data_IF_843628217855
#
_entry.id   IF_843628217855
#
_cell.length_a   1.000
_cell.length_b   1.000
_cell.length_c   1.000
_cell.angle_alpha   90.00
_cell.angle_beta   90.00
_cell.angle_gamma   90.00
#
_symmetry.space_group_name_H-M   'P 1'
#
loop_
_entity.id
_entity.type
_entity.pdbx_description
1 polymer ?
#
# COMPACT_ATOMS: atom_id res chain seq x y z
N UNK A 1 -11.26 6.07 -9.98
CA UNK A 1 -12.15 6.46 -9.15
C UNK A 1 -13.66 6.19 -9.23
N UNK A 2 -13.96 6.49 -10.15
CA UNK A 2 -15.41 6.00 -10.76
C UNK A 2 -15.83 4.70 -10.54
N UNK A 3 -15.55 3.79 -11.14
CA UNK A 3 -15.75 2.21 -10.79
C UNK A 3 -15.20 1.92 -9.70
N UNK A 4 -14.09 2.24 -8.48
CA UNK A 4 -14.10 2.06 -7.53
C UNK A 4 -15.11 2.52 -6.56
N UNK A 5 -16.16 3.53 -6.81
CA UNK A 5 -17.25 3.83 -5.53
C UNK A 5 -17.90 3.01 -4.97
N UNK A 6 -18.39 1.53 -5.86
CA UNK A 6 -19.17 0.44 -6.09
C UNK A 6 -18.50 -0.10 -4.97
N UNK A 7 -16.98 -0.24 -5.07
CA UNK A 7 -16.57 -1.09 -3.85
C UNK A 7 -16.68 -0.95 -2.48
N UNK A 8 -16.87 -2.20 -1.42
CA UNK A 8 -16.55 -2.13 -0.23
C UNK A 8 -15.63 -1.27 0.65
N UNK A 9 -16.23 -0.30 1.38
CA UNK A 9 -15.22 0.83 2.05
C UNK A 9 -14.22 0.39 3.28
N UNK A 10 -13.91 -1.40 2.81
CA UNK A 10 -12.67 -2.02 3.41
C UNK A 10 -11.52 -2.12 2.39
N UNK A 11 -11.86 -2.19 1.42
CA UNK A 11 -11.16 -1.65 -0.21
C UNK A 11 -10.48 -0.18 -0.19
N UNK A 12 -9.42 -0.15 -0.41
CA UNK A 12 -8.26 1.12 -0.69
C UNK A 12 -7.58 0.40 -2.17
N UNK A 13 -8.44 2.07 -2.56
CA UNK A 13 -7.65 2.10 -4.19
C UNK A 13 -6.15 2.54 -3.63
N UNK A 14 -5.17 1.86 -4.15
CA UNK A 14 -3.54 2.29 -4.00
C UNK A 14 -3.55 2.85 -5.41
N UNK A 15 -2.56 4.32 -5.49
CA UNK A 15 -2.23 4.80 -6.50
C UNK A 15 -0.49 5.32 -6.35
N UNK A 16 0.00 4.89 -7.39
CA UNK A 16 1.65 5.45 -7.34
C UNK A 16 1.19 7.02 -8.07
N UNK A 17 2.37 7.53 -7.53
CA UNK A 17 2.53 9.21 -7.79
C UNK A 17 3.79 9.25 -8.51
N UNK A 18 4.16 9.91 -9.90
CA UNK A 18 4.87 10.17 -10.10
C UNK A 18 5.72 11.44 -9.47
N UNK A 19 7.45 11.20 -9.54
CA UNK A 19 8.06 12.01 -9.05
C UNK A 19 7.68 13.48 -9.49
N UNK A 20 7.72 13.78 -10.96
CA UNK A 20 7.05 14.66 -11.78
C UNK A 20 5.37 15.31 -10.77
N UNK A 21 5.08 14.68 -10.31
CA UNK A 21 3.34 15.28 -9.69
C UNK A 21 3.56 16.21 -8.71
N UNK A 22 4.64 15.22 -7.65
CA UNK A 22 5.25 15.79 -6.80
C UNK A 22 5.98 17.30 -6.68
N UNK A 23 6.12 17.28 -8.24
CA UNK A 23 7.14 19.09 -8.33
C UNK A 23 5.94 20.33 -8.33
N UNK A 24 4.71 19.36 -8.86
CA UNK A 24 3.74 20.37 -8.50
C UNK A 24 2.91 21.13 -7.41
N UNK A 25 3.65 22.66 -7.17
CA UNK A 25 2.36 22.77 -5.50
C UNK A 25 1.02 22.59 -5.73
N UNK A 26 0.41 22.51 -6.89
CA UNK A 26 -1.10 22.46 -6.98
C UNK A 26 -1.57 20.93 -6.58
N UNK A 27 -0.99 20.27 -6.74
CA UNK A 27 -0.86 18.46 -6.83
C UNK A 27 -2.21 18.27 -5.94
N UNK A 28 -2.02 18.82 -4.52
CA UNK A 28 -2.86 18.16 -3.96
C UNK A 28 -4.06 19.12 -3.74
N UNK A 29 -4.29 19.59 -3.93
CA UNK A 29 -5.64 20.43 -4.60
C UNK A 29 -6.18 19.91 -5.92
N UNK A 30 -5.47 19.58 -6.83
CA UNK A 30 -6.04 19.20 -7.88
C UNK A 30 -6.43 17.52 -7.55
N UNK A 31 -5.53 16.61 -6.81
CA UNK A 31 -6.51 15.74 -6.26
C UNK A 31 -7.95 15.88 -5.06
N UNK A 32 -7.88 16.72 -4.37
CA UNK A 32 -8.94 16.97 -3.67
C UNK A 32 -10.05 17.29 -4.25
N UNK A 33 -9.85 17.69 -5.36
CA UNK A 33 -10.99 18.29 -6.78
C UNK A 33 -11.51 17.24 -7.18
N UNK A 34 -10.90 15.97 -7.57
CA UNK A 34 -10.52 14.98 -8.55
C UNK A 34 -12.04 13.84 -7.25
N UNK A 35 -11.77 13.91 -6.17
CA UNK A 35 -11.88 13.73 -5.06
C UNK A 35 -13.30 14.00 -4.45
N UNK A 36 -13.81 15.63 -4.62
CA UNK A 36 -15.23 15.90 -4.73
C UNK A 36 -15.70 15.55 -5.97
N UNK A 37 -15.66 15.90 -7.15
CA UNK A 37 -16.26 15.84 -8.13
C UNK A 37 -16.04 14.26 -8.32
N UNK A 38 -15.23 12.84 -8.59
CA UNK A 38 -15.88 11.52 -8.15
C UNK A 38 -16.63 11.11 -7.15
N UNK A 39 -16.95 12.33 -5.81
CA UNK A 39 -17.28 11.77 -4.46
C UNK A 39 -16.94 10.27 -4.03
N UNK A 40 -15.33 10.27 -4.76
CA UNK A 40 -14.72 9.17 -4.34
C UNK A 40 -14.31 9.16 -2.29
N UNK A 41 -14.36 8.05 -1.84
CA UNK A 41 -13.99 8.65 -0.12
C UNK A 41 -12.43 8.73 0.39
N UNK A 42 -11.98 10.07 0.36
CA UNK A 42 -10.76 10.01 0.74
C UNK A 42 -9.82 8.76 1.96
N UNK A 43 -10.59 8.57 2.73
CA UNK A 43 -10.07 7.10 3.33
C UNK A 43 -9.89 6.09 2.57
N UNK A 44 -10.66 5.56 1.26
CA UNK A 44 -10.29 4.72 0.53
C UNK A 44 -9.10 5.21 -0.37
N UNK A 45 -8.91 6.16 -0.33
CA UNK A 45 -7.77 6.43 -1.33
C UNK A 45 -6.16 5.71 -0.45
N UNK A 46 -5.14 5.65 -1.29
CA UNK A 46 -3.77 4.93 -0.22
C UNK A 46 -2.99 5.69 -1.65
N UNK A 47 -2.05 6.96 -1.30
CA UNK A 47 -1.21 7.03 -2.51
C UNK A 47 0.10 6.92 -1.96
N UNK A 48 0.69 6.02 -3.18
CA UNK A 48 2.28 5.20 -2.89
C UNK A 48 3.22 6.04 -3.38
N UNK A 49 3.90 6.83 -2.74
CA UNK A 49 5.51 7.60 -3.42
C UNK A 49 6.35 7.05 -3.25
N UNK A 50 7.77 6.94 -3.84
CA UNK A 50 8.68 6.23 -3.83
C UNK A 50 10.06 6.79 -3.16
N UNK A 51 10.13 5.87 -2.53
CA UNK A 51 11.20 6.26 -1.69
C UNK A 51 12.76 8.10 -2.27
N UNK A 52 13.14 7.98 -3.47
CA UNK A 52 13.78 8.28 -4.31
C UNK A 52 12.95 9.76 -4.42
N UNK A 53 11.48 10.22 -4.60
CA UNK A 53 10.64 11.30 -4.99
C UNK A 53 11.06 11.98 -4.04
N UNK A 54 11.38 11.69 -2.17
CA UNK A 54 11.48 12.34 -1.63
C UNK A 54 12.49 13.57 -1.34
N UNK A 55 13.70 13.47 -1.69
CA UNK A 55 14.92 13.76 -1.61
C UNK A 55 15.00 15.28 -2.74
N UNK A 56 14.41 15.54 -3.67
CA UNK A 56 14.08 16.39 -4.65
C UNK A 56 14.05 18.21 -4.16
N UNK A 57 12.92 17.92 -3.44
CA UNK A 57 12.53 18.88 -2.76
C UNK A 57 11.85 18.61 -1.59
N UNK A 58 11.66 18.40 -0.07
CA UNK A 58 11.62 17.46 1.16
C UNK A 58 10.50 18.87 1.72
N UNK A 59 10.78 19.77 1.38
CA UNK A 59 9.90 21.04 2.08
C UNK A 59 8.37 21.02 1.35
N UNK A 60 8.72 20.89 -0.13
CA UNK A 60 7.54 20.90 -0.96
C UNK A 60 6.58 19.18 -0.77
N UNK A 61 7.45 18.76 -1.16
CA UNK A 61 6.77 17.08 -0.47
C UNK A 61 6.16 17.05 0.45
N UNK A 62 6.43 17.16 2.18
CA UNK A 62 6.41 17.39 2.87
C UNK A 62 4.64 18.68 2.87
N UNK A 63 4.75 19.85 2.17
CA UNK A 63 3.27 20.37 1.94
C UNK A 63 2.31 19.73 1.63
N UNK A 64 2.79 18.77 0.47
CA UNK A 64 1.41 18.09 0.10
C UNK A 64 1.43 17.00 0.83
N UNK A 65 2.44 15.79 1.19
CA UNK A 65 1.59 15.03 1.55
C UNK A 65 1.15 15.27 3.19
N UNK A 66 1.23 16.57 3.86
CA UNK A 66 0.84 17.20 5.21
C UNK A 66 -0.70 17.23 4.68
N UNK A 67 -0.83 17.64 3.63
CA UNK A 67 -2.35 18.28 2.98
C UNK A 67 -3.29 17.87 2.73
N UNK A 68 -2.23 16.02 2.24
CA UNK A 68 -3.37 14.83 1.40
C UNK A 68 -3.85 14.53 2.82
N UNK A 69 -3.06 14.10 3.68
CA UNK A 69 -3.26 13.58 5.16
C UNK A 69 -4.53 14.38 5.74
N UNK A 70 -4.51 15.90 5.58
CA UNK A 70 -5.44 16.64 6.42
C UNK A 70 -6.59 16.31 6.03
N UNK A 71 -6.93 15.95 4.69
CA UNK A 71 -8.25 15.33 3.90
C UNK A 71 -8.64 13.78 4.14
N UNK A 72 -7.68 13.34 4.90
CA UNK A 72 -8.07 11.60 5.33
C UNK A 72 -8.00 10.58 4.24
N UNK A 73 -6.84 11.11 3.57
CA UNK A 73 -6.22 10.14 2.19
C UNK A 73 -4.73 9.85 3.12
N UNK A 74 -4.58 8.36 2.96
CA UNK A 74 -3.51 7.76 3.06
C UNK A 74 -2.44 7.47 2.34
N UNK A 75 -0.97 7.55 3.37
CA UNK A 75 0.23 7.89 2.21
C UNK A 75 1.13 6.01 2.93
N UNK A 76 1.47 5.79 1.96
CA UNK A 76 2.58 4.87 1.62
C UNK A 76 4.06 5.26 1.39
N UNK A 77 4.98 4.71 1.83
CA UNK A 77 6.30 4.78 1.06
C UNK A 77 6.76 3.80 0.26
N UNK A 78 7.09 3.95 -0.75
CA UNK A 78 6.84 2.64 -1.65
C UNK A 78 8.74 2.63 -2.36
N UNK A 79 9.14 1.25 -2.30
CA UNK A 79 10.65 1.13 -2.68
C UNK A 79 11.39 0.87 -1.93
N UNK A 80 10.74 1.06 -0.25
CA UNK A 80 11.76 1.26 0.70
C UNK A 80 13.09 0.33 0.48
N UNK A 81 14.16 1.23 0.96
CA UNK A 81 15.32 0.31 1.00
C UNK A 81 16.41 0.18 -0.10
N UNK A 82 15.73 0.73 -1.55
CA UNK A 82 16.40 0.80 -2.36
C UNK A 82 17.55 2.33 -2.59
N UNK A 83 17.06 3.02 -1.66
CA UNK A 83 17.33 4.57 -1.77
C UNK A 83 18.60 5.06 -0.49
N UNK A 84 19.13 6.35 -0.58
CA UNK A 84 19.03 6.91 0.94
C UNK A 84 18.43 7.31 1.96
N UNK A 85 17.28 6.74 2.15
CA UNK A 85 16.62 7.31 3.29
C UNK A 85 16.68 7.62 4.79
N UNK A 86 17.35 8.51 5.25
CA UNK A 86 17.57 8.82 6.35
C UNK A 86 16.36 8.80 7.07
N UNK A 87 16.55 7.98 8.33
CA UNK A 87 14.86 8.18 9.36
C UNK A 87 14.61 9.22 9.46
N UNK A 88 15.43 10.65 9.61
CA UNK A 88 15.27 11.23 10.25
C UNK A 88 13.87 12.17 9.14
N UNK A 89 14.29 11.75 7.88
CA UNK A 89 13.09 11.90 6.84
C UNK A 89 11.05 11.04 7.02
N UNK A 90 11.30 9.88 7.45
CA UNK A 90 10.79 9.02 7.45
C UNK A 90 9.69 9.03 8.75
N UNK A 91 10.67 9.96 10.10
CA UNK A 91 9.84 10.64 10.61
C UNK A 91 9.38 11.87 11.11
N UNK A 92 9.73 12.43 9.81
CA UNK A 92 9.03 13.75 9.68
C UNK A 92 7.85 13.74 8.82
N UNK A 93 7.67 13.19 8.04
CA UNK A 93 6.71 13.04 6.68
C UNK A 93 6.09 11.72 7.74
N UNK A 94 4.41 12.02 7.53
CA UNK A 94 3.44 11.43 7.62
C UNK A 94 2.78 10.80 7.27
N UNK A 95 3.76 9.12 6.88
CA UNK A 95 3.16 8.35 6.36
C UNK A 95 2.33 7.43 7.11
N UNK A 96 2.13 6.72 6.57
CA UNK A 96 0.99 5.44 7.47
C UNK A 96 1.41 4.00 7.28
N UNK A 97 2.17 4.01 5.86
CA UNK A 97 2.69 2.52 5.47
C UNK A 97 4.26 2.60 5.05
N UNK A 98 5.04 1.60 5.04
CA UNK A 98 5.78 1.46 4.14
C UNK A 98 5.93 0.26 3.56
N UNK A 99 6.50 0.44 1.87
CA UNK A 99 5.94 -1.53 0.99
C UNK A 99 7.54 -1.39 0.90
N UNK A 100 8.05 -2.67 1.46
CA UNK A 100 9.66 -3.32 1.04
C UNK A 100 9.50 -3.89 -0.75
N UNK A 101 10.48 -3.00 -1.26
CA UNK A 101 10.76 -3.08 -2.49
C UNK A 101 11.05 -4.88 -3.15
N UNK A 102 10.24 -5.22 -4.10
CA UNK A 102 10.58 -6.46 -4.52
C UNK A 102 11.57 -7.51 -4.73
N UNK A 103 13.16 -6.32 -4.94
CA UNK A 103 13.81 -7.02 -5.17
C UNK A 103 14.44 -7.58 -3.58
N UNK A 104 14.57 -7.44 -2.23
CA UNK A 104 14.33 -7.86 -0.84
C UNK A 104 13.90 -8.82 -0.99
N UNK A 105 12.61 -9.00 -1.38
CA UNK A 105 11.48 -9.80 -1.37
C UNK A 105 11.67 -10.79 -1.74
N UNK A 106 12.20 -10.76 -3.28
CA UNK A 106 12.51 -11.75 -4.12
C UNK A 106 14.14 -12.57 -3.68
N UNK A 107 14.91 -11.77 -3.06
CA UNK A 107 16.13 -12.57 -2.80
C UNK A 107 16.37 -13.13 -1.49
N UNK A 108 15.46 -12.96 -0.59
CA UNK A 108 14.69 -13.40 0.96
C UNK A 108 15.23 -15.04 0.61
N UNK A 109 14.89 -15.62 -0.08
CA UNK A 109 15.01 -16.83 -0.27
C UNK A 109 16.44 -18.09 -0.12
N UNK A 110 17.13 -17.07 -0.88
CA UNK A 110 18.52 -17.21 -1.08
C UNK A 110 20.06 -16.65 -0.65
N UNK A 111 19.17 -15.81 0.37
CA UNK A 111 20.37 -14.50 1.07
C UNK A 111 20.32 -14.84 2.36
N UNK A 112 20.49 -14.94 3.86
CA UNK A 112 20.82 -14.47 4.71
C UNK A 112 21.02 -13.36 5.38
N UNK A 113 21.32 -12.72 4.09
CA UNK A 113 21.75 -10.89 4.50
C UNK A 113 20.38 -10.09 3.91
N UNK A 114 19.57 -10.32 2.65
CA UNK A 114 17.91 -9.91 2.59
C UNK A 114 17.30 -10.54 3.60
N UNK A 115 17.43 -11.68 4.11
CA UNK A 115 16.32 -11.67 5.19
C UNK A 115 16.57 -10.76 6.17
N UNK A 116 17.54 -11.02 6.71
CA UNK A 116 18.35 -9.86 8.24
C UNK A 116 17.93 -8.38 7.26
N UNK A 117 17.94 -7.83 6.42
CA UNK A 117 17.53 -6.45 5.75
C UNK A 117 16.03 -6.32 5.68
N UNK A 118 14.94 -7.37 5.23
CA UNK A 118 13.43 -7.59 5.39
C UNK A 118 13.41 -7.84 7.11
N UNK A 119 13.83 -8.16 7.88
CA UNK A 119 13.35 -8.23 9.23
C UNK A 119 13.84 -6.82 9.82
N UNK A 120 15.37 -6.37 9.81
CA UNK A 120 15.39 -5.06 10.07
C UNK A 120 14.33 -4.06 9.54
N UNK A 121 13.96 -4.00 8.41
CA UNK A 121 12.62 -2.97 7.88
C UNK A 121 11.45 -3.78 8.99
N UNK A 122 11.37 -4.60 8.86
CA UNK A 122 9.76 -4.92 9.60
C UNK A 122 9.87 -4.04 11.27
N UNK A 123 11.22 -4.14 11.88
CA UNK A 123 11.18 -4.45 13.27
C UNK A 123 11.39 -2.67 13.15
N UNK A 124 11.79 -1.67 12.12
CA UNK A 124 11.66 -0.27 12.37
C UNK A 124 10.13 0.25 12.22
N UNK A 125 9.69 -0.48 11.07
CA UNK A 125 8.24 -0.25 10.46
C UNK A 125 7.70 -0.85 12.57
N UNK A 126 7.52 -1.47 13.18
CA UNK A 126 7.17 -2.08 14.54
C UNK A 126 7.42 -0.87 15.76
N UNK A 127 8.33 -0.04 14.95
CA UNK A 127 9.05 0.76 16.25
C UNK A 127 8.34 2.34 15.93
N UNK A 128 8.00 2.61 15.04
CA UNK A 128 7.49 3.08 14.09
C UNK A 128 5.72 3.78 13.91
N UNK A 129 5.43 2.52 14.65
CA UNK A 129 3.93 1.95 14.76
C UNK A 129 3.49 2.23 12.96
N UNK A 130 4.30 1.85 11.86
CA UNK A 130 3.72 1.85 10.49
C UNK A 130 3.80 0.48 10.04
N UNK A 131 2.83 -0.12 9.49
CA UNK A 131 2.59 -1.69 9.31
C UNK A 131 3.02 -1.49 7.96
N UNK A 132 4.13 -2.92 7.49
CA UNK A 132 4.53 -3.09 6.60
C UNK A 132 3.66 -3.98 5.52
N UNK A 133 4.39 -3.36 4.31
CA UNK A 133 3.63 -4.30 3.18
C UNK A 133 4.66 -5.21 2.07
N UNK A 134 5.08 -6.45 2.20
CA UNK A 134 5.96 -6.20 1.46
C UNK A 134 5.40 -6.80 0.20
N UNK A 135 6.19 -6.29 -1.37
CA UNK A 135 5.94 -6.40 -2.76
C UNK A 135 6.44 -7.35 -3.05
N UNK A 136 6.25 -7.81 -4.68
CA UNK A 136 6.77 -9.04 -5.33
C UNK A 136 6.52 -10.25 -4.74
N UNK A 137 5.65 -10.86 -4.04
CA UNK A 137 5.19 -12.05 -3.22
C UNK A 137 4.69 -13.16 -4.34
N UNK A 138 5.57 -13.68 -4.95
CA UNK A 138 4.88 -14.55 -6.09
C UNK A 138 5.05 -15.51 -5.60
N UNK A 139 4.74 -16.52 -4.53
CA UNK A 139 4.55 -18.64 -3.98
C UNK A 139 4.43 -18.18 -2.26
N UNK A 140 3.62 -19.10 -2.27
CA UNK A 140 3.04 -19.60 -0.96
C UNK A 140 4.47 -18.81 0.62
N UNK A 141 5.62 -19.97 -0.34
CA UNK A 141 6.82 -20.19 1.03
C UNK A 141 7.07 -19.17 1.32
N UNK A 142 6.99 -18.43 0.30
CA UNK A 142 7.56 -16.31 0.30
C UNK A 142 6.50 -15.86 1.47
N UNK A 143 5.19 -15.88 1.05
CA UNK A 143 4.32 -15.16 2.52
C UNK A 143 4.66 -16.23 3.47
N UNK A 144 4.55 -16.97 3.46
CA UNK A 144 4.33 -17.48 4.71
C UNK A 144 5.58 -17.22 5.98
N UNK A 145 6.90 -16.95 4.95
CA UNK A 145 7.88 -16.45 5.48
C UNK A 145 7.85 -14.97 6.13
N UNK A 146 7.31 -14.08 5.34
CA UNK A 146 6.82 -12.89 5.41
C UNK A 146 6.07 -12.90 6.88
N UNK A 147 5.09 -13.78 6.50
CA UNK A 147 3.86 -13.43 7.63
C UNK A 147 5.01 -13.84 9.16
N UNK A 148 6.11 -15.08 9.53
CA UNK A 148 6.48 -15.14 10.57
C UNK A 148 8.14 -14.31 10.95
N UNK A 149 8.20 -13.38 9.75
CA UNK A 149 8.61 -11.71 9.99
C UNK A 149 8.09 -10.71 10.53
N UNK A 150 6.71 -10.71 10.60
CA UNK A 150 6.17 -9.97 11.08
C UNK A 150 5.73 -9.19 9.90
N UNK A 151 5.35 -9.00 8.69
CA UNK A 151 4.74 -8.23 7.66
C UNK A 151 3.61 -8.16 7.76
N UNK A 152 2.79 -7.28 7.70
CA UNK A 152 1.47 -6.73 7.98
C UNK A 152 0.58 -7.45 6.87
N UNK A 153 0.88 -7.26 5.57
CA UNK A 153 0.70 -7.49 4.46
C UNK A 153 1.30 -8.12 2.97
N UNK A 154 1.29 -8.27 2.11
CA UNK A 154 1.51 -8.52 1.11
C UNK A 154 1.00 -8.82 -0.13
N UNK A 155 1.39 -7.95 -1.02
CA UNK A 155 1.46 -7.68 -2.29
C UNK A 155 2.46 -8.43 -3.37
N UNK A 156 1.58 -9.09 -4.47
CA UNK A 156 2.11 -9.77 -5.54
C UNK A 156 1.36 -10.94 -6.61
N UNK A 157 2.19 -11.64 -7.46
CA UNK A 157 1.30 -12.57 -8.43
C UNK A 157 0.45 -13.72 -7.64
N UNK A 158 1.17 -14.11 -6.24
CA UNK A 158 0.87 -15.36 -6.03
C UNK A 158 -0.98 -14.74 -5.05
N UNK A 159 -1.11 -13.39 -4.68
CA UNK A 159 -2.33 -13.04 -4.11
C UNK A 159 -3.38 -12.60 -5.78
N UNK A 160 -2.55 -12.47 -6.35
CA UNK A 160 -3.35 -12.00 -8.01
C UNK A 160 -2.61 -11.12 -9.11
N UNK A 161 -2.98 -11.25 -10.41
CA UNK A 161 -1.95 -10.72 -11.27
C UNK A 161 -3.04 -9.23 -11.58
N UNK A 162 -2.56 -8.37 -12.39
CA UNK A 162 -3.40 -7.46 -12.83
C UNK A 162 -4.44 -7.43 -13.53
N UNK A 163 -5.32 -7.13 -13.72
CA UNK A 163 -6.61 -7.61 -13.95
C UNK A 163 -7.54 -6.18 -14.64
N UNK A 164 -8.23 -6.52 -15.49
CA UNK A 164 -8.88 -5.15 -16.11
C UNK A 164 -10.16 -4.96 -15.02
N UNK A 165 -10.71 -3.63 -14.86
CA UNK A 165 -11.27 -3.39 -13.40
C UNK A 165 -12.69 -3.84 -13.58
N UNK A 166 -13.12 -4.47 -15.34
CA UNK A 166 -14.78 -5.23 -15.04
C UNK A 166 -14.81 -7.09 -14.64
N UNK A 167 -13.02 -7.54 -14.33
CA UNK A 167 -13.02 -8.67 -13.82
C UNK A 167 -12.50 -8.17 -12.39
N UNK A 168 -12.03 -6.95 -11.84
CA UNK A 168 -11.55 -6.69 -10.43
C UNK A 168 -13.09 -6.89 -9.86
N UNK A 169 -14.18 -5.96 -10.48
CA UNK A 169 -15.54 -5.82 -10.37
C UNK A 169 -16.10 -7.70 -10.31
N UNK A 170 -15.86 -8.56 -10.68
CA UNK A 170 -16.40 -9.60 -10.70
C UNK A 170 -15.98 -10.38 -9.76
N UNK A 171 -14.35 -10.37 -9.52
CA UNK A 171 -13.74 -10.93 -8.31
C UNK A 171 -14.02 -10.32 -6.76
N UNK A 172 -14.86 -9.18 -6.69
CA UNK A 172 -15.06 -8.71 -5.57
C UNK A 172 -16.49 -9.03 -5.61
N UNK A 173 -17.07 -8.71 -6.40
CA UNK A 173 -18.50 -9.57 -6.23
C UNK A 173 -18.99 -10.78 -5.98
N UNK A 174 -17.79 -11.75 -6.08
CA UNK A 174 -17.59 -13.17 -5.94
C UNK A 174 -17.14 -13.07 -4.18
N UNK A 175 -16.77 -12.32 -4.28
CA UNK A 175 -16.04 -11.94 -2.37
C UNK A 175 -17.20 -10.76 -1.59
N UNK A 176 -18.48 -10.82 -2.10
CA UNK A 176 -18.90 -9.66 -1.32
C UNK A 176 -18.69 -8.66 -1.37
N UNK A 177 -18.00 -7.92 -2.26
CA UNK A 177 -16.83 -6.99 -1.71
C UNK A 177 -17.08 -5.46 -2.75
N UNK A 178 -18.81 -6.25 -3.21
CA UNK A 178 -19.43 -4.52 -3.98
C UNK A 178 -20.61 -4.38 -3.16
N UNK A 179 -20.54 -2.80 -3.22
CA UNK A 179 -21.86 -2.11 -2.71
C UNK A 179 -22.94 -2.27 -3.73
N UNK A 180 -24.27 -2.83 -2.52
CA UNK A 180 -25.26 -3.06 -3.50
C UNK A 180 -25.66 -4.73 -4.18
N UNK A 181 -24.86 -5.00 -4.09
CA UNK A 181 -25.28 -6.94 -4.34
C UNK A 181 -25.19 -7.37 -2.89
N UNK A 182 -26.51 -7.76 -3.11
CA UNK A 182 -26.48 -8.78 -1.78
C UNK A 182 -25.63 -10.14 -1.53
N UNK A 183 -25.20 -10.03 0.13
CA UNK A 183 -24.00 -11.24 -0.33
C UNK A 183 -24.90 -12.55 -0.34
N UNK A 184 -24.45 -13.70 -1.41
CA UNK A 184 -24.59 -15.04 -0.74
C UNK A 184 -23.84 -15.28 0.90
N UNK A 185 -24.66 -15.66 1.40
CA UNK A 185 -24.31 -15.67 2.73
C UNK A 185 -23.11 -17.02 2.39
N UNK A 186 -21.45 -15.95 3.41
CA UNK A 186 -20.63 -16.21 3.22
C UNK A 186 -20.17 -17.78 4.61
N UNK A 187 -20.08 -18.72 4.16
CA UNK A 187 -19.60 -19.61 5.30
C UNK A 187 -18.28 -19.56 6.52
N UNK A 188 -18.91 -19.48 7.45
CA UNK A 188 -17.77 -18.90 8.74
C UNK A 188 -16.68 -19.64 8.12
N UNK A 189 -15.54 -18.42 8.31
CA UNK A 189 -13.65 -19.45 8.18
C UNK A 189 -13.48 -19.59 9.74
N UNK A 190 -13.53 -20.45 9.90
CA UNK A 190 -12.94 -20.80 11.15
C UNK A 190 -11.28 -20.64 11.72
N UNK A 191 -11.41 -20.00 12.27
CA UNK A 191 -10.22 -19.05 13.03
C UNK A 191 -8.76 -19.84 13.42
N UNK A 192 -7.89 -20.31 12.28
CA UNK A 192 -6.43 -20.42 12.37
C UNK A 192 -5.58 -19.58 11.71
N UNK A 193 -4.71 -18.79 12.27
CA UNK A 193 -3.50 -18.33 11.89
C UNK A 193 -3.92 -17.74 10.94
N UNK A 194 -4.20 -16.51 10.93
CA UNK A 194 -4.34 -15.12 10.12
C UNK A 194 -3.16 -14.62 9.15
N UNK A 195 -3.15 -15.31 7.71
CA UNK A 195 -2.12 -15.21 6.43
C UNK A 195 -1.69 -13.85 6.57
N UNK A 196 -1.32 -13.35 5.82
CA UNK A 196 -0.82 -12.14 5.50
C UNK A 196 -1.96 -11.48 4.03
N UNK A 197 -2.96 -10.12 4.91
CA UNK A 197 -3.58 -9.77 4.12
C UNK A 197 -3.74 -9.66 3.05
N UNK A 198 -4.14 -9.60 1.96
CA UNK A 198 -4.31 -9.36 0.44
C UNK A 198 -4.39 -8.34 0.29
N UNK A 199 -3.53 -7.09 -0.92
CA UNK A 199 -4.13 -6.01 -1.12
C UNK A 199 -4.85 -6.26 -2.54
N UNK A 200 -5.78 -5.82 -3.21
CA UNK A 200 -5.91 -5.48 -4.26
C UNK A 200 -5.43 -4.61 -5.10
#
# INVERSE_FOLDING_TARGET
MEIAKRWDPSIILAVNIAPQQLKDPWFSQKLTKLLVETGFPAAQLEVEITESSLFENLPLVRSIVTSLKNQGVSLSLDDFGTGYSSLSHLRALPFDRIKIDRSFVAAMRGSPDAQAIVLAIVRLGESLAMPITAEGVEDEATAIELTRLGCAKGQGWYFGRAASAADTDRLLADRGLLRGVGVPSARPVTDETEPLRKTA
#
